data_IF_871094698107
#
_entry.id   IF_871094698107
#
_cell.length_a   1.000
_cell.length_b   1.000
_cell.length_c   1.000
_cell.angle_alpha   90.00
_cell.angle_beta   90.00
_cell.angle_gamma   90.00
#
_symmetry.space_group_name_H-M   'P 1'
#
loop_
_entity.id
_entity.type
_entity.pdbx_description
1 polymer ?
#
# COMPACT_ATOMS: atom_id res chain seq x y z
N UNK A 1 16.86 -43.86 -17.19
CA UNK A 1 17.09 -42.60 -16.49
C UNK A 1 18.10 -42.74 -15.57
N UNK A 2 19.39 -41.79 -15.74
CA UNK A 2 20.20 -41.21 -14.93
C UNK A 2 19.66 -40.46 -13.66
N UNK A 3 19.72 -41.26 -12.13
CA UNK A 3 19.15 -40.59 -11.30
C UNK A 3 20.03 -39.57 -10.80
N UNK A 4 19.77 -37.83 -10.81
CA UNK A 4 20.78 -37.06 -10.36
C UNK A 4 21.07 -37.22 -8.99
N UNK A 5 22.22 -36.95 -8.76
CA UNK A 5 22.95 -37.21 -7.59
C UNK A 5 22.14 -36.05 -6.71
N UNK A 6 22.31 -36.06 -5.40
CA UNK A 6 21.82 -35.41 -4.91
C UNK A 6 22.45 -33.77 -4.61
N UNK A 7 22.99 -33.83 -4.62
CA UNK A 7 24.46 -32.54 -4.62
C UNK A 7 24.24 -31.93 -5.63
N UNK A 8 23.71 -32.57 -6.77
CA UNK A 8 23.90 -31.93 -8.10
C UNK A 8 22.54 -30.56 -8.19
N UNK A 9 20.92 -31.04 -7.25
CA UNK A 9 19.85 -31.05 -7.32
C UNK A 9 20.38 -29.60 -5.92
N UNK A 10 21.05 -30.15 -5.22
CA UNK A 10 21.27 -29.01 -3.59
C UNK A 10 22.42 -27.75 -4.42
N UNK A 11 23.23 -27.98 -5.46
CA UNK A 11 23.82 -27.04 -6.34
C UNK A 11 23.07 -25.93 -6.77
N UNK A 12 22.31 -26.70 -7.79
CA UNK A 12 21.01 -25.70 -8.37
C UNK A 12 20.31 -24.91 -7.60
N UNK A 13 19.12 -25.84 -6.58
CA UNK A 13 18.22 -25.68 -6.35
C UNK A 13 18.95 -23.31 -5.20
N UNK A 14 20.31 -24.42 -4.23
CA UNK A 14 21.02 -23.53 -4.29
C UNK A 14 21.15 -21.67 -4.72
N UNK A 15 21.48 -22.21 -6.02
CA UNK A 15 21.80 -20.96 -6.99
C UNK A 15 20.41 -20.57 -7.65
N UNK A 16 19.31 -21.00 -7.88
CA UNK A 16 18.10 -20.45 -7.74
C UNK A 16 17.68 -19.50 -6.70
N UNK A 17 18.06 -19.83 -5.22
CA UNK A 17 18.12 -19.30 -4.09
C UNK A 17 18.19 -18.43 -4.30
N UNK A 18 19.76 -18.49 -4.28
CA UNK A 18 20.67 -17.34 -4.62
C UNK A 18 19.96 -15.98 -5.44
N UNK A 19 20.01 -16.43 -6.99
CA UNK A 19 19.21 -15.41 -7.22
C UNK A 19 18.07 -14.60 -7.43
N UNK A 20 16.91 -15.34 -6.77
CA UNK A 20 15.72 -15.15 -6.12
C UNK A 20 15.94 -13.76 -4.89
N UNK A 21 16.56 -14.41 -4.05
CA UNK A 21 16.73 -13.58 -2.92
C UNK A 21 17.78 -12.03 -3.08
N UNK A 22 18.32 -12.44 -4.09
CA UNK A 22 19.58 -10.99 -5.21
C UNK A 22 17.61 -10.32 -5.60
N UNK A 23 17.31 -10.54 -5.92
CA UNK A 23 16.01 -9.89 -6.60
C UNK A 23 14.78 -8.95 -5.74
N UNK A 24 14.58 -10.49 -4.66
CA UNK A 24 14.03 -9.93 -3.47
C UNK A 24 14.71 -8.58 -3.13
N UNK A 25 15.95 -8.93 -2.67
CA UNK A 25 16.85 -7.41 -1.65
C UNK A 25 16.72 -6.34 -2.60
N UNK A 26 16.41 -6.66 -4.01
CA UNK A 26 17.53 -5.41 -4.77
C UNK A 26 15.55 -4.65 -5.04
N UNK A 27 14.81 -5.73 -5.23
CA UNK A 27 13.50 -4.93 -5.22
C UNK A 27 12.82 -4.14 -3.82
N UNK A 28 13.50 -4.46 -2.90
CA UNK A 28 13.26 -4.06 -1.46
C UNK A 28 14.30 -2.43 -1.47
N UNK A 29 15.58 -2.44 -1.83
CA UNK A 29 16.43 -1.75 -1.29
C UNK A 29 16.11 -0.69 -2.40
N UNK A 30 16.15 -0.96 -3.67
CA UNK A 30 15.25 0.21 -5.20
C UNK A 30 15.02 1.54 -4.48
N UNK A 31 13.58 0.77 -4.30
CA UNK A 31 12.49 2.10 -3.49
C UNK A 31 12.78 2.34 -2.52
N UNK A 32 13.65 2.09 -1.51
CA UNK A 32 13.81 2.59 -0.42
C UNK A 32 15.04 3.44 -0.21
N UNK A 33 16.02 3.28 -1.43
CA UNK A 33 16.99 4.19 -1.74
C UNK A 33 16.98 5.45 -2.20
N UNK A 34 15.81 5.10 -3.60
CA UNK A 34 15.17 5.96 -4.42
C UNK A 34 14.06 7.46 -3.69
N UNK A 35 13.78 6.74 -2.62
CA UNK A 35 12.80 7.68 -1.62
C UNK A 35 13.50 7.75 -0.56
N UNK A 36 14.72 7.74 -0.20
CA UNK A 36 15.71 8.52 0.77
C UNK A 36 15.28 7.58 2.18
N UNK A 37 14.64 6.96 2.06
CA UNK A 37 14.57 5.66 3.72
C UNK A 37 14.99 5.07 3.78
N UNK A 38 16.38 4.55 3.26
CA UNK A 38 16.96 3.65 3.84
C UNK A 38 17.28 3.69 5.67
N UNK A 39 17.44 4.80 6.19
CA UNK A 39 17.44 5.21 7.54
C UNK A 39 16.79 5.44 8.27
N UNK A 40 15.57 6.05 7.65
CA UNK A 40 13.97 6.08 8.22
C UNK A 40 13.00 4.88 8.28
N UNK A 41 13.72 3.99 7.52
CA UNK A 41 12.50 2.61 7.53
C UNK A 41 13.70 1.66 7.81
N UNK A 42 14.00 1.14 9.49
CA UNK A 42 15.08 0.51 9.82
C UNK A 42 14.49 -1.04 9.01
N UNK A 43 13.53 -1.77 9.31
CA UNK A 43 12.52 -2.85 9.05
C UNK A 43 12.41 -3.21 7.69
N UNK A 44 12.35 -2.32 6.89
CA UNK A 44 12.56 -2.34 5.18
C UNK A 44 14.03 -2.59 5.08
N UNK A 45 15.15 -2.09 5.53
CA UNK A 45 16.46 -1.90 5.19
C UNK A 45 16.81 -3.32 5.99
N UNK A 46 16.53 -3.95 6.78
CA UNK A 46 16.91 -5.12 7.86
C UNK A 46 16.49 -6.16 7.29
N UNK A 47 14.94 -6.09 6.30
CA UNK A 47 14.69 -7.66 5.73
C UNK A 47 15.47 -7.13 4.34
N UNK A 48 15.76 -6.71 3.84
CA UNK A 48 16.78 -6.62 2.59
C UNK A 48 17.99 -7.01 3.14
N UNK A 49 18.58 -6.56 3.99
CA UNK A 49 19.83 -7.46 4.86
C UNK A 49 19.69 -8.81 4.92
N UNK A 50 18.41 -8.78 5.31
CA UNK A 50 18.07 -10.59 5.34
C UNK A 50 18.52 -11.43 4.61
N UNK A 51 17.38 -10.70 3.66
CA UNK A 51 17.66 -11.58 2.00
C UNK A 51 18.91 -11.70 0.99
N UNK A 52 19.46 -10.60 1.64
CA UNK A 52 21.25 -10.46 0.79
C UNK A 52 21.87 -11.32 1.49
N UNK A 53 22.29 -11.15 2.85
CA UNK A 53 23.23 -12.28 3.31
C UNK A 53 22.77 -13.94 3.55
N UNK A 54 21.40 -14.17 3.43
CA UNK A 54 21.09 -15.31 2.57
C UNK A 54 21.35 -15.92 1.32
N UNK A 55 21.51 -14.47 0.27
CA UNK A 55 21.50 -15.08 -0.83
C UNK A 55 23.30 -15.02 -1.05
N UNK A 56 23.98 -14.62 -0.18
CA UNK A 56 25.33 -14.56 -0.69
C UNK A 56 25.69 -16.45 0.23
N UNK A 57 25.16 -16.32 1.00
CA UNK A 57 24.88 -17.76 2.05
C UNK A 57 24.84 -19.09 0.85
N UNK A 58 23.62 -18.74 0.43
CA UNK A 58 23.27 -20.24 -0.34
C UNK A 58 24.17 -19.99 -2.22
N UNK A 59 24.42 -18.75 -2.33
CA UNK A 59 25.13 -18.86 -3.54
C UNK A 59 26.77 -19.51 -3.07
N UNK A 60 28.04 -19.05 -2.04
CA UNK A 60 28.42 -19.62 -1.67
C UNK A 60 28.23 -21.18 -1.65
N UNK A 61 27.71 -21.47 -1.30
CA UNK A 61 27.18 -23.17 -1.32
C UNK A 61 26.90 -23.32 -2.72
N UNK A 62 26.15 -22.84 -3.59
CA UNK A 62 26.36 -23.43 -5.22
C UNK A 62 27.66 -22.82 -5.82
N UNK A 63 28.26 -22.04 -5.64
CA UNK A 63 29.96 -22.10 -6.24
C UNK A 63 30.51 -22.98 -5.99
N UNK A 64 31.04 -23.32 -4.47
CA UNK A 64 32.09 -24.29 -3.95
C UNK A 64 31.20 -25.73 -3.95
N UNK A 65 30.28 -26.07 -4.37
CA UNK A 65 29.80 -27.12 -5.30
C UNK A 65 30.08 -27.41 -6.48
N UNK A 66 29.81 -26.09 -6.89
CA UNK A 66 30.31 -25.72 -8.30
C UNK A 66 31.66 -26.17 -9.04
N UNK A 67 32.65 -25.66 -8.18
CA UNK A 67 33.91 -25.18 -8.95
C UNK A 67 34.75 -26.42 -9.30
N UNK A 68 34.55 -27.86 -8.18
CA UNK A 68 35.18 -29.05 -8.43
C UNK A 68 35.02 -29.79 -10.28
N UNK A 69 33.96 -29.09 -10.28
CA UNK A 69 33.32 -29.78 -11.83
C UNK A 69 33.47 -28.95 -12.92
N UNK A 70 34.28 -27.74 -12.42
CA UNK A 70 35.12 -26.26 -13.44
C UNK A 70 36.16 -26.67 -13.59
N UNK A 71 37.17 -28.35 -12.83
CA UNK A 71 38.37 -28.10 -12.79
C UNK A 71 39.28 -27.16 -12.20
N UNK A 72 38.75 -26.69 -11.23
CA UNK A 72 39.08 -25.98 -10.10
C UNK A 72 39.20 -26.85 -8.67
N UNK A 73 40.46 -27.52 -8.24
CA UNK A 73 40.72 -28.11 -7.00
C UNK A 73 40.24 -27.16 -5.57
N UNK A 74 39.31 -27.41 -5.54
CA UNK A 74 38.60 -27.02 -3.86
C UNK A 74 38.20 -27.98 -2.53
N UNK A 75 39.10 -28.46 -2.04
CA UNK A 75 38.71 -29.43 -0.74
C UNK A 75 36.92 -29.17 -0.15
N UNK A 76 36.92 -27.98 -0.12
CA UNK A 76 35.53 -27.60 0.48
C UNK A 76 34.46 -27.80 -0.48
N UNK A 77 34.68 -28.10 -1.90
CA UNK A 77 33.58 -28.19 -2.70
C UNK A 77 33.35 -30.12 -2.68
N UNK A 78 34.45 -30.62 -2.75
CA UNK A 78 34.05 -32.37 -3.10
C UNK A 78 33.97 -32.08 -1.20
N UNK A 79 34.47 -31.98 -0.33
CA UNK A 79 33.77 -32.47 1.30
C UNK A 79 31.78 -32.21 1.11
N UNK A 80 31.92 -30.97 0.51
CA UNK A 80 30.65 -30.15 0.11
C UNK A 80 29.49 -31.48 -0.50
N UNK A 81 29.95 -31.82 -1.54
CA UNK A 81 29.27 -32.59 -2.50
C UNK A 81 29.26 -34.22 -1.72
N UNK A 82 29.94 -34.61 -0.92
CA UNK A 82 30.10 -36.01 -0.02
C UNK A 82 28.69 -35.57 0.77
N UNK A 83 28.79 -34.75 1.57
CA UNK A 83 28.00 -34.56 2.95
C UNK A 83 26.45 -34.04 2.36
N UNK A 84 26.17 -33.40 1.15
CA UNK A 84 25.11 -33.14 0.70
C UNK A 84 23.95 -34.02 0.23
N UNK A 85 23.64 -34.95 1.20
CA UNK A 85 22.63 -35.98 0.75
C UNK A 85 21.03 -35.43 0.23
N UNK A 86 19.87 -36.13 0.46
CA UNK A 86 19.15 -35.93 0.18
C UNK A 86 18.00 -34.99 0.72
N UNK A 87 18.14 -35.45 2.24
CA UNK A 87 17.04 -34.81 3.05
C UNK A 87 17.82 -33.22 2.70
N UNK A 88 19.07 -32.70 2.85
CA UNK A 88 19.32 -31.23 2.28
C UNK A 88 18.84 -30.77 1.05
N UNK A 89 18.98 -31.48 0.08
CA UNK A 89 18.72 -31.38 -1.11
C UNK A 89 17.51 -31.18 -1.38
N UNK A 90 16.56 -32.10 -0.94
CA UNK A 90 14.86 -31.94 -0.66
C UNK A 90 14.13 -30.56 -0.07
N UNK A 91 14.94 -29.57 0.75
CA UNK A 91 15.08 -28.79 1.08
C UNK A 91 15.03 -27.60 0.85
N UNK A 92 16.73 -27.56 -0.23
CA UNK A 92 16.69 -26.68 -1.41
C UNK A 92 15.58 -26.72 -1.83
N UNK A 93 15.05 -27.83 -2.56
CA UNK A 93 13.93 -27.90 -3.97
C UNK A 93 12.67 -26.74 -2.93
N UNK A 94 12.50 -27.24 -2.01
CA UNK A 94 11.64 -26.75 -1.30
C UNK A 94 11.62 -24.97 -1.34
N UNK A 95 12.82 -24.57 -0.91
CA UNK A 95 13.53 -23.11 -0.41
C UNK A 95 13.45 -22.53 -1.74
N UNK A 96 13.83 -23.48 -3.00
CA UNK A 96 14.08 -22.65 -4.68
C UNK A 96 12.49 -23.02 -5.02
N UNK A 97 11.70 -23.17 -4.52
CA UNK A 97 9.90 -23.09 -5.18
C UNK A 97 9.57 -22.17 -4.22
N UNK A 98 9.59 -21.67 -2.97
CA UNK A 98 9.15 -20.55 -2.47
C UNK A 98 9.57 -19.36 -2.61
N UNK A 99 11.20 -19.58 -2.85
CA UNK A 99 11.85 -17.90 -2.99
C UNK A 99 11.11 -17.50 -4.65
N UNK A 100 11.28 -18.80 -5.21
CA UNK A 100 10.78 -18.02 -6.90
C UNK A 100 8.94 -17.67 -7.13
N UNK A 101 8.23 -18.74 -6.02
CA UNK A 101 7.06 -18.31 -5.96
C UNK A 101 6.81 -16.84 -4.95
N UNK A 102 7.37 -16.27 -4.20
CA UNK A 102 7.38 -15.49 -3.61
C UNK A 102 8.21 -14.00 -4.46
N UNK A 103 9.28 -13.99 -5.10
CA UNK A 103 9.29 -13.42 -6.00
C UNK A 103 8.40 -13.11 -7.41
N UNK A 104 7.64 -14.14 -7.40
CA UNK A 104 6.60 -13.88 -8.29
C UNK A 104 5.55 -13.23 -8.27
N UNK A 105 5.10 -13.30 -6.99
CA UNK A 105 4.03 -12.66 -5.96
C UNK A 105 4.44 -11.36 -5.95
N UNK A 106 5.87 -11.27 -5.55
CA UNK A 106 6.21 -9.59 -5.39
C UNK A 106 6.38 -9.15 -6.45
N UNK A 107 6.73 -9.45 -7.92
CA UNK A 107 6.91 -8.76 -8.76
C UNK A 107 5.28 -8.66 -9.24
N UNK A 108 4.62 -9.68 -9.24
CA UNK A 108 3.04 -9.05 -9.56
C UNK A 108 2.08 -8.43 -9.41
N UNK A 109 2.29 -8.00 -7.81
CA UNK A 109 1.58 -7.17 -6.60
C UNK A 109 2.79 -6.48 -6.14
N UNK A 110 3.76 -6.14 -6.72
CA UNK A 110 4.63 -4.77 -6.46
C UNK A 110 3.48 -3.11 -6.61
N UNK A 111 3.19 -3.61 -7.99
CA UNK A 111 1.83 -1.92 -7.87
C UNK A 111 0.97 -1.77 -6.14
N UNK A 112 0.93 -3.28 -5.97
CA UNK A 112 0.15 -2.90 -4.42
C UNK A 112 0.92 -2.74 -3.47
N UNK A 113 2.15 -3.59 -3.39
CA UNK A 113 3.51 -3.15 -2.19
C UNK A 113 4.06 -1.71 -2.94
N UNK A 114 4.04 -0.65 -3.22
CA UNK A 114 3.75 0.65 -3.13
C UNK A 114 3.23 1.12 -2.11
N UNK A 115 1.94 0.34 -1.38
CA UNK A 115 1.80 0.00 0.07
C UNK A 115 2.33 0.45 1.41
N UNK A 116 3.84 0.21 1.42
CA UNK A 116 4.71 1.34 1.86
C UNK A 116 4.76 2.96 1.86
N UNK A 117 4.69 3.43 1.17
CA UNK A 117 4.39 5.19 0.54
C UNK A 117 3.24 5.05 1.09
N UNK A 118 2.13 4.43 0.42
CA UNK A 118 0.30 4.10 0.90
C UNK A 118 0.56 4.29 2.78
N UNK A 119 1.19 3.59 3.38
CA UNK A 119 1.28 3.62 4.90
C UNK A 119 1.77 4.76 5.25
N UNK A 120 2.97 5.25 5.06
CA UNK A 120 3.06 6.87 5.37
C UNK A 120 2.24 7.82 5.09
N UNK A 121 1.62 7.49 4.36
CA UNK A 121 0.49 8.53 3.06
C UNK A 121 -0.49 8.11 4.13
N UNK A 122 -1.17 7.24 4.59
CA UNK A 122 -2.22 7.46 5.44
C UNK A 122 -1.88 7.80 6.84
N UNK A 123 -1.24 7.43 7.14
CA UNK A 123 -0.73 8.08 8.42
C UNK A 123 -0.51 9.23 8.71
N UNK A 124 0.06 10.06 7.47
CA UNK A 124 -0.01 11.44 7.05
C UNK A 124 -1.19 12.00 7.34
N UNK A 125 -2.11 11.26 5.84
CA UNK A 125 -3.61 11.83 5.68
C UNK A 125 -4.40 12.00 7.26
N UNK A 126 -3.87 10.59 8.18
CA UNK A 126 -4.59 10.82 9.18
C UNK A 126 -4.28 11.81 9.93
N UNK A 127 -3.28 12.12 10.44
CA UNK A 127 -2.28 12.94 11.23
C UNK A 127 -3.14 14.57 10.91
N UNK A 128 -3.46 14.84 9.66
CA UNK A 128 -3.66 16.14 9.17
C UNK A 128 -5.40 16.19 9.00
N UNK A 129 -5.92 14.99 9.12
CA UNK A 129 -7.59 15.24 9.33
C UNK A 129 -7.81 15.23 10.52
N UNK A 130 -6.94 14.51 11.64
CA UNK A 130 -6.67 15.14 13.05
C UNK A 130 -6.51 16.31 13.26
N UNK A 131 -5.74 17.34 12.85
CA UNK A 131 -5.21 18.37 12.74
C UNK A 131 -6.79 19.31 12.15
N UNK A 132 -7.31 19.41 11.18
CA UNK A 132 -8.37 19.27 10.80
C UNK A 132 -9.37 20.03 11.97
N UNK A 133 -9.61 18.27 12.17
CA UNK A 133 -10.74 18.60 13.27
C UNK A 133 -10.67 19.21 14.64
N UNK A 134 -9.35 19.26 15.24
CA UNK A 134 -9.02 20.16 15.87
C UNK A 134 -9.20 21.94 16.02
N UNK A 135 -8.18 21.78 14.67
CA UNK A 135 -8.38 23.18 14.52
C UNK A 135 -9.78 24.25 14.32
N UNK A 136 -10.63 23.65 13.42
CA UNK A 136 -11.77 23.95 13.08
C UNK A 136 -12.36 23.48 14.12
N UNK A 137 -12.55 22.68 14.88
CA UNK A 137 -13.72 22.07 16.05
C UNK A 137 -13.38 23.28 17.17
N UNK A 138 -12.12 23.83 17.26
CA UNK A 138 -11.64 24.84 18.54
C UNK A 138 -12.28 25.87 17.94
N UNK A 139 -12.27 26.26 17.02
CA UNK A 139 -12.85 27.71 16.34
C UNK A 139 -14.55 27.56 16.02
N UNK A 140 -15.08 26.60 15.99
CA UNK A 140 -16.35 26.68 16.14
C UNK A 140 -17.25 26.49 17.84
N UNK A 141 -15.93 26.16 18.22
CA UNK A 141 -16.35 26.45 19.98
C UNK A 141 -16.47 28.12 20.79
N UNK A 142 -15.43 28.45 19.70
CA UNK A 142 -15.31 29.65 20.40
C UNK A 142 -16.14 31.21 19.66
N UNK A 143 -16.64 30.43 18.26
CA UNK A 143 -17.25 31.30 18.03
C UNK A 143 -19.04 30.85 18.19
N UNK A 144 -19.56 29.56 18.90
CA UNK A 144 -20.39 29.28 19.62
C UNK A 144 -20.16 30.19 21.50
N UNK A 145 -19.38 29.93 21.95
CA UNK A 145 -19.39 31.01 23.20
C UNK A 145 -19.26 32.22 22.94
N UNK A 146 -18.89 33.10 22.07
CA UNK A 146 -19.23 34.00 21.49
C UNK A 146 -20.56 34.48 21.80
N UNK A 147 -21.21 33.95 20.56
CA UNK A 147 -22.62 33.94 20.27
C UNK A 147 -23.11 33.61 21.66
N UNK A 148 -23.20 33.07 22.70
CA UNK A 148 -23.95 32.61 23.72
C UNK A 148 -23.62 33.59 24.39
N UNK A 149 -22.54 34.74 24.71
CA UNK A 149 -22.34 36.09 25.14
C UNK A 149 -22.92 37.36 24.33
N UNK A 150 -23.61 36.96 23.42
CA UNK A 150 -23.72 38.01 22.32
C UNK A 150 -23.11 39.12 21.81
N UNK A 151 -21.29 38.17 22.03
CA UNK A 151 -20.41 39.31 20.81
C UNK A 151 -20.42 38.51 20.08
N UNK A 152 -21.40 39.33 19.39
CA UNK A 152 -21.39 38.82 17.58
C UNK A 152 -20.05 39.16 16.45
N UNK A 153 -19.14 40.08 17.19
CA UNK A 153 -17.96 40.14 16.54
C UNK A 153 -17.36 39.41 16.79
N UNK A 154 -16.93 38.86 17.66
CA UNK A 154 -15.62 38.01 17.77
C UNK A 154 -16.23 36.88 17.73
N UNK A 155 -16.84 35.88 17.06
CA UNK A 155 -17.79 34.46 16.65
C UNK A 155 -17.54 35.45 15.22
N UNK A 156 -17.95 36.03 14.97
CA UNK A 156 -18.19 36.44 13.06
C UNK A 156 -16.41 36.30 13.13
N UNK A 157 -15.41 36.80 13.32
CA UNK A 157 -14.08 36.99 13.95
C UNK A 157 -13.78 35.78 13.67
N UNK A 158 -13.58 34.89 14.68
CA UNK A 158 -13.30 33.04 14.76
C UNK A 158 -13.95 32.55 13.84
N UNK A 159 -15.12 32.06 13.28
CA UNK A 159 -16.33 31.40 12.28
C UNK A 159 -14.78 31.94 11.36
N UNK A 160 -14.60 33.27 10.72
CA UNK A 160 -14.05 33.35 9.46
C UNK A 160 -12.36 32.92 9.47
N UNK A 161 -11.57 33.17 10.72
CA UNK A 161 -10.84 32.41 10.89
C UNK A 161 -10.34 30.68 10.58
N UNK A 162 -11.66 30.16 11.46
CA UNK A 162 -11.95 28.78 10.95
C UNK A 162 -12.34 28.19 9.51
N UNK A 163 -12.58 29.21 8.71
CA UNK A 163 -13.30 29.06 7.65
C UNK A 163 -11.60 28.80 6.44
N UNK A 164 -11.34 29.66 6.85
CA UNK A 164 -10.07 30.28 6.11
C UNK A 164 -8.85 29.15 6.08
N UNK A 165 -8.99 29.07 7.38
CA UNK A 165 -8.06 27.86 7.55
C UNK A 165 -8.34 26.16 7.16
N UNK A 166 -9.73 25.79 7.49
CA UNK A 166 -10.35 24.82 6.67
C UNK A 166 -9.88 25.28 5.45
N UNK A 167 -10.10 26.50 4.51
CA UNK A 167 -9.73 26.47 2.80
C UNK A 167 -8.35 26.43 2.83
N UNK A 168 -7.85 26.93 3.35
CA UNK A 168 -6.27 26.71 2.95
C UNK A 168 -5.49 25.53 3.40
N UNK A 169 -5.99 24.64 4.03
CA UNK A 169 -5.66 23.08 4.64
C UNK A 169 -6.22 22.05 3.61
N UNK A 170 -7.93 22.16 3.25
CA UNK A 170 -7.71 21.81 1.91
C UNK A 170 -7.75 22.30 0.70
N UNK A 171 -7.14 23.45 0.60
CA UNK A 171 -6.38 23.79 -0.84
C UNK A 171 -5.39 22.97 -0.67
N UNK A 172 -4.12 22.84 0.03
CA UNK A 172 -3.33 22.01 0.16
C UNK A 172 -3.51 20.68 0.27
N UNK A 173 -4.32 19.97 0.41
CA UNK A 173 -4.91 18.48 0.57
C UNK A 173 -5.15 18.41 -1.10
N UNK A 174 -5.77 18.78 -1.90
CA UNK A 174 -6.17 18.74 -3.10
C UNK A 174 -5.12 19.51 -4.01
N UNK A 175 -4.35 20.40 -3.61
CA UNK A 175 -3.45 20.58 -4.77
C UNK A 175 -2.21 19.52 -5.06
N UNK A 176 -2.17 18.53 -4.11
CA UNK A 176 -1.55 17.67 -4.33
C UNK A 176 -1.77 16.62 -5.11
N UNK A 177 -3.23 16.72 -5.56
CA UNK A 177 -4.49 15.98 -6.23
C UNK A 177 -4.75 16.69 -7.66
N UNK A 178 -4.61 17.86 -8.02
CA UNK A 178 -4.94 18.66 -8.95
C UNK A 178 -4.63 18.09 -10.47
N UNK A 179 -3.78 17.42 -10.55
CA UNK A 179 -3.71 16.21 -11.47
C UNK A 179 -4.72 15.37 -11.95
N UNK A 180 -5.85 15.09 -11.12
CA UNK A 180 -7.21 14.26 -11.33
C UNK A 180 -8.24 14.64 -11.87
N UNK A 181 -8.81 15.67 -11.36
CA UNK A 181 -10.40 16.11 -11.26
C UNK A 181 -10.42 17.41 -11.42
N UNK A 182 -11.21 18.02 -12.49
CA UNK A 182 -11.38 19.06 -12.48
C UNK A 182 -13.21 19.07 -12.22
N UNK A 183 -13.80 19.91 -11.34
CA UNK A 183 -14.42 20.13 -10.58
C UNK A 183 -14.97 21.01 -9.88
N UNK A 184 -14.47 22.10 -10.54
CA UNK A 184 -15.66 23.61 -10.17
C UNK A 184 -16.34 23.62 -11.05
N UNK A 185 -17.69 24.10 -10.06
CA UNK A 185 -18.92 24.35 -11.27
C UNK A 185 -18.32 26.48 -11.82
N UNK A 186 -19.13 26.32 -13.14
CA UNK A 186 -18.31 27.88 -14.07
C UNK A 186 -19.43 28.61 -13.47
N UNK A 187 -20.12 28.31 -12.43
CA UNK A 187 -21.50 29.15 -12.43
C UNK A 187 -22.05 29.77 -10.99
N UNK A 188 -22.41 30.82 -10.34
CA UNK A 188 -22.74 30.87 -9.29
C UNK A 188 -23.96 30.21 -8.90
N UNK A 189 -24.32 30.11 -7.82
CA UNK A 189 -25.27 28.84 -7.45
C UNK A 189 -26.10 29.94 -7.05
N UNK A 190 -27.54 29.73 -7.62
CA UNK A 190 -29.19 30.72 -7.99
C UNK A 190 -29.59 30.03 -6.99
N UNK A 191 -30.29 30.77 -6.19
CA UNK A 191 -31.05 30.69 -4.83
C UNK A 191 -32.19 31.09 -5.67
N UNK A 192 -33.33 29.71 -5.94
CA UNK A 192 -34.78 30.55 -7.06
C UNK A 192 -35.58 30.68 -5.98
N UNK A 193 -36.00 32.15 -5.57
CA UNK A 193 -37.40 32.72 -5.14
C UNK A 193 -38.75 32.39 -5.93
N UNK A 194 -38.29 31.60 -7.13
CA UNK A 194 -39.77 31.08 -7.83
C UNK A 194 -39.49 29.83 -8.25
N UNK A 195 -40.01 29.26 -7.56
CA UNK A 195 -40.47 27.66 -7.48
C UNK A 195 -41.90 27.85 -6.74
N UNK A 196 -43.14 28.42 -7.28
CA UNK A 196 -44.31 28.03 -7.46
C UNK A 196 -44.73 27.04 -8.39
N UNK A 197 -45.30 26.01 -7.72
CA UNK A 197 -45.63 24.77 -8.36
C UNK A 197 -46.26 25.10 -9.42
N UNK A 198 -46.88 24.58 -10.34
CA UNK A 198 -47.99 25.03 -11.35
C UNK A 198 -49.54 23.89 -10.59
N UNK A 199 -50.63 24.99 -10.52
CA UNK A 199 -51.55 24.72 -10.70
C UNK A 199 -51.66 23.09 -10.92
N UNK A 200 -52.30 21.91 -10.07
CA UNK A 200 -52.21 20.90 -10.09
C UNK A 200 -53.60 20.27 -11.27
N UNK A 201 -53.46 19.85 -12.48
CA UNK A 201 -54.81 19.47 -13.03
C UNK A 201 -55.40 18.36 -12.42
N UNK A 202 -56.88 18.69 -12.60
CA UNK A 202 -57.76 17.61 -11.84
C UNK A 202 -58.02 15.73 -12.42
N UNK A 203 -57.46 15.23 -11.37
CA UNK A 203 -58.01 13.86 -11.55
C UNK A 203 -58.88 13.28 -11.98
N UNK A 204 -59.04 12.78 -13.94
CA UNK A 204 -59.83 12.16 -14.26
C UNK A 204 -59.88 10.95 -13.40
N UNK A 205 -61.09 9.95 -13.71
CA UNK A 205 -61.21 8.62 -12.89
C UNK A 205 -60.63 7.40 -13.95
N UNK A 206 -59.92 6.48 -14.01
CA UNK A 206 -59.69 5.53 -14.35
C UNK A 206 -58.52 4.54 -14.61
N UNK A 207 -58.62 3.80 -12.98
CA UNK A 207 -58.10 2.58 -13.79
C UNK A 207 -57.03 1.77 -14.11
N UNK A 208 -56.21 1.32 -12.97
CA UNK A 208 -55.18 0.46 -12.95
C UNK A 208 -54.23 -0.19 -11.90
N UNK A 209 -55.09 -0.39 -10.52
CA UNK A 209 -53.92 -0.99 -9.53
C UNK A 209 -53.77 -2.05 -9.88
N UNK A 210 -52.58 -2.93 -10.03
CA UNK A 210 -52.16 -4.17 -9.65
C UNK A 210 -51.92 -4.68 -8.05
N UNK A 211 -52.43 -5.63 -8.44
CA UNK A 211 -52.59 -5.65 -6.48
C UNK A 211 -51.36 -6.43 -6.22
N UNK A 212 -50.67 -5.67 -4.69
CA UNK A 212 -49.45 -6.24 -4.16
C UNK A 212 -50.41 -7.04 -3.04
N UNK A 213 -49.69 -8.50 -3.44
CA UNK A 213 -49.24 -9.62 -2.59
C UNK A 213 -48.85 -9.07 -1.39
N UNK A 214 -49.40 -9.45 -0.08
CA UNK A 214 -48.77 -9.36 1.26
C UNK A 214 -47.85 -10.76 1.15
N UNK A 215 -46.72 -10.37 2.04
CA UNK A 215 -46.33 -11.56 2.44
C UNK A 215 -46.88 -12.17 4.14
N UNK A 216 -47.15 -13.45 3.83
CA UNK A 216 -47.49 -14.20 4.84
C UNK A 216 -45.89 -14.60 5.71
N UNK A 217 -46.33 -13.99 7.07
CA UNK A 217 -45.50 -14.61 7.96
C UNK A 217 -46.00 -15.87 8.50
N UNK A 218 -45.17 -17.17 8.97
CA UNK A 218 -44.41 -17.59 10.00
C UNK A 218 -42.91 -17.34 10.03
#
# INVERSE_FOLDING_TARGET
MTTMEPWVIGMICNGIIAVAYVFISLAITVPLARSGQLRSNPLGAATASIFFSCAVHHGIHSVHMALPSLGIDDPQGYAMREAWDWPLSLWDVVGAVVGVYYWTLRRNYSSLMEGAQLFQDLRQREQQALELNDTVLQGLVVAKMALDLDDHKRAQESLAVSIDSASRIITDLLGSSYHALDLVRSSAATVGADASPPPSADPGPGEDRPQQKDPERP
#
